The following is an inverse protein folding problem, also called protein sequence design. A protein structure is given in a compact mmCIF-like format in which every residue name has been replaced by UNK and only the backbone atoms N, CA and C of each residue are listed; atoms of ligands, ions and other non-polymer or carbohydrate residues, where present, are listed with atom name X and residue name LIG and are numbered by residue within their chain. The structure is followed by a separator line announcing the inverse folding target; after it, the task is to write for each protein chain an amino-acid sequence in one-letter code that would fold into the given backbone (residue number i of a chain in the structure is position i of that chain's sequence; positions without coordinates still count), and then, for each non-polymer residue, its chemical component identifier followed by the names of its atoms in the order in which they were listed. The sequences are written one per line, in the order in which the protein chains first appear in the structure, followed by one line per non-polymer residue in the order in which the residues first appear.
data_IF_949921689041
#
_entry.id   IF_949921689041
#
_cell.length_a   1.000
_cell.length_b   1.000
_cell.length_c   1.000
_cell.angle_alpha   90.00
_cell.angle_beta   90.00
_cell.angle_gamma   90.00
#
_symmetry.space_group_name_H-M   'P 1'
#
loop_
_entity.id
_entity.type
_entity.pdbx_description
1 polymer ?
#
# COMPACT_ATOMS: atom_id res chain seq x y z
N UNK A 1 7.96 39.67 -51.59
CA UNK A 1 7.34 39.66 -50.28
C UNK A 1 6.64 38.25 -50.28
N UNK A 2 7.81 37.78 -49.37
CA UNK A 2 6.93 36.08 -49.52
C UNK A 2 8.03 35.85 -47.98
N UNK A 3 8.66 36.15 -47.19
CA UNK A 3 9.45 35.97 -46.09
C UNK A 3 8.33 36.59 -45.13
N UNK A 4 6.90 37.05 -45.04
CA UNK A 4 6.22 37.49 -44.06
C UNK A 4 5.35 36.51 -43.38
N UNK A 5 5.60 35.46 -44.80
CA UNK A 5 4.32 34.14 -44.91
C UNK A 5 4.88 33.24 -44.13
N UNK A 6 6.10 32.61 -44.28
CA UNK A 6 6.84 31.40 -43.82
C UNK A 6 6.87 31.63 -41.98
N UNK A 7 7.22 33.07 -41.92
CA UNK A 7 7.09 32.97 -40.31
C UNK A 7 6.09 32.93 -39.58
N UNK A 8 4.61 33.40 -40.35
CA UNK A 8 3.26 33.24 -39.63
C UNK A 8 2.77 31.43 -39.31
N UNK A 9 3.23 31.11 -40.35
CA UNK A 9 3.16 29.45 -40.19
C UNK A 9 3.88 28.64 -39.06
N UNK A 10 4.87 29.04 -39.18
CA UNK A 10 5.90 28.64 -37.84
C UNK A 10 5.24 28.97 -36.26
N UNK A 11 4.58 30.18 -36.31
CA UNK A 11 4.18 30.57 -34.93
C UNK A 11 2.99 30.18 -34.94
N UNK A 12 2.46 29.79 -35.72
CA UNK A 12 0.82 28.97 -35.85
C UNK A 12 1.28 27.58 -35.40
N UNK A 13 2.42 26.80 -35.89
CA UNK A 13 2.68 25.66 -35.90
C UNK A 13 3.13 25.14 -34.53
N UNK A 14 4.15 25.96 -33.64
CA UNK A 14 4.66 26.25 -32.62
C UNK A 14 3.45 26.67 -31.41
N UNK A 15 2.20 27.10 -31.76
CA UNK A 15 1.03 27.55 -30.74
C UNK A 15 0.51 26.29 -30.96
N UNK A 16 0.33 25.32 -31.87
CA UNK A 16 -0.62 24.39 -32.13
C UNK A 16 0.24 23.39 -31.41
N UNK A 17 1.27 23.11 -31.36
CA UNK A 17 2.42 22.39 -30.69
C UNK A 17 2.33 22.51 -29.32
N UNK A 18 2.45 23.33 -28.75
CA UNK A 18 2.45 23.69 -27.58
C UNK A 18 1.24 23.53 -26.74
N UNK A 19 -0.50 23.49 -27.26
CA UNK A 19 -1.41 23.16 -27.02
C UNK A 19 -1.47 21.82 -26.81
N UNK A 20 -1.28 20.78 -27.53
CA UNK A 20 -1.03 19.92 -27.69
C UNK A 20 -0.45 18.70 -26.52
N UNK A 21 0.14 19.73 -25.59
CA UNK A 21 1.19 19.15 -24.65
C UNK A 21 0.77 19.59 -23.26
N UNK A 22 -0.15 20.08 -23.27
CA UNK A 22 -0.88 20.64 -21.75
C UNK A 22 -1.33 19.26 -21.08
N UNK A 23 -0.88 18.67 -20.37
CA UNK A 23 -1.48 17.70 -19.48
C UNK A 23 -2.22 18.12 -18.65
N UNK A 24 -3.93 17.30 -18.40
CA UNK A 24 -4.90 18.17 -17.45
C UNK A 24 -4.28 18.28 -16.18
N UNK A 25 -5.40 19.10 -15.53
CA UNK A 25 -4.32 19.61 -13.82
C UNK A 25 -6.07 18.64 -13.22
N UNK A 26 -5.25 17.67 -12.70
CA UNK A 26 -6.29 16.51 -12.02
C UNK A 26 -5.66 16.68 -10.80
N UNK A 27 -6.33 16.91 -9.36
CA UNK A 27 -5.94 16.62 -8.11
C UNK A 27 -6.49 15.55 -7.15
N UNK A 28 -5.81 14.44 -7.32
CA UNK A 28 -6.77 12.55 -6.64
C UNK A 28 -6.23 12.72 -5.12
N UNK A 29 -7.25 12.86 -4.34
CA UNK A 29 -7.27 12.66 -3.29
C UNK A 29 -7.30 11.23 -2.66
N UNK A 30 -6.69 10.60 -2.27
CA UNK A 30 -6.87 9.05 -1.66
C UNK A 30 -7.15 8.94 -0.33
N UNK A 31 -8.84 8.62 0.29
CA UNK A 31 -8.71 7.80 1.47
C UNK A 31 -8.61 6.34 1.53
N UNK A 32 -8.21 6.04 2.59
CA UNK A 32 -7.93 4.20 2.70
C UNK A 32 -8.90 4.14 4.23
N UNK A 33 -9.88 3.29 4.52
CA UNK A 33 -10.50 3.13 5.82
C UNK A 33 -10.58 1.79 6.03
N UNK A 34 -9.52 1.45 7.13
CA UNK A 34 -9.84 -0.08 7.78
C UNK A 34 -10.42 0.39 8.69
N UNK A 35 -10.45 -0.54 9.39
CA UNK A 35 -11.16 -0.89 10.80
C UNK A 35 -10.01 -1.34 11.53
N UNK A 36 -9.14 0.12 12.33
CA UNK A 36 -8.01 -0.34 13.15
C UNK A 36 -8.45 0.02 14.24
N UNK A 37 -6.77 0.30 15.62
CA UNK A 37 -7.01 0.70 16.54
C UNK A 37 -5.31 1.14 16.68
N UNK A 38 -5.84 2.78 16.72
CA UNK A 38 -4.46 3.85 16.64
C UNK A 38 -3.65 3.63 15.07
N UNK A 39 -4.49 3.05 14.12
CA UNK A 39 -3.67 2.96 13.02
C UNK A 39 -2.78 1.95 12.50
N UNK A 40 -3.17 0.96 13.19
CA UNK A 40 -2.87 -0.13 12.95
C UNK A 40 -4.13 -1.37 13.02
N UNK A 41 -3.94 -2.03 11.84
CA UNK A 41 -4.96 -3.07 11.84
C UNK A 41 -4.60 -4.30 12.33
N UNK A 42 -5.68 -4.71 13.41
CA UNK A 42 -4.73 -5.85 13.97
C UNK A 42 -5.61 -7.20 13.86
N UNK A 43 -6.57 -7.21 12.78
CA UNK A 43 -7.73 -8.47 12.53
C UNK A 43 -6.97 -9.07 11.39
N UNK A 44 -6.79 -10.67 11.50
CA UNK A 44 -6.04 -11.67 10.38
C UNK A 44 -7.02 -11.23 9.17
N UNK A 45 -8.07 -11.00 9.46
CA UNK A 45 -9.25 -11.15 8.04
C UNK A 45 -10.36 -9.76 8.48
N UNK A 46 -10.61 -8.70 7.08
CA UNK A 46 -11.74 -8.04 7.52
C UNK A 46 -11.79 -7.18 6.49
N UNK A 47 -12.53 -5.95 6.07
CA UNK A 47 -12.92 -5.42 5.14
C UNK A 47 -12.30 -4.40 4.97
N UNK A 48 -12.08 -3.54 4.31
CA UNK A 48 -11.38 -2.02 4.07
C UNK A 48 -12.73 -1.21 2.69
N UNK A 49 -12.37 0.14 2.67
CA UNK A 49 -13.14 0.94 1.59
C UNK A 49 -11.65 1.85 1.48
N UNK A 50 -11.56 2.33 -0.14
CA UNK A 50 -10.80 2.60 -0.79
C UNK A 50 -11.95 4.26 -1.49
N UNK A 51 -11.92 5.66 -1.00
CA UNK A 51 -12.26 6.67 -1.43
C UNK A 51 -11.37 7.29 -2.51
N UNK A 52 -11.58 7.81 -3.32
CA UNK A 52 -10.42 8.72 -4.23
C UNK A 52 -11.48 9.82 -5.12
N UNK A 53 -11.20 11.06 -4.59
CA UNK A 53 -12.10 11.91 -5.06
C UNK A 53 -10.90 12.57 -5.85
N UNK A 54 -11.77 13.56 -6.91
CA UNK A 54 -10.52 14.55 -7.74
C UNK A 54 -11.19 15.93 -7.22
N UNK A 55 -10.51 16.64 -6.42
CA UNK A 55 -10.46 17.78 -6.33
C UNK A 55 -9.80 19.04 -6.90
N UNK A 56 -9.26 18.83 -8.62
CA UNK A 56 -8.93 19.34 -9.32
C UNK A 56 -9.98 20.06 -10.02
N UNK A 57 -8.98 21.34 -10.95
CA UNK A 57 -10.51 22.10 -11.81
C UNK A 57 -10.49 20.96 -13.47
N UNK A 58 -9.85 20.10 -13.58
CA UNK A 58 -10.27 19.08 -14.27
C UNK A 58 -10.53 17.42 -14.46
N UNK A 59 -11.05 17.29 -15.49
CA UNK A 59 -11.55 15.69 -15.38
C UNK A 59 -9.91 14.87 -15.29
N UNK A 60 -10.04 13.71 -14.45
CA UNK A 60 -8.92 12.79 -14.29
C UNK A 60 -9.24 11.37 -15.15
N UNK A 61 -8.34 11.17 -15.82
CA UNK A 61 -8.00 10.02 -16.50
C UNK A 61 -8.46 10.34 -18.25
N UNK A 62 -8.99 11.83 -18.08
CA UNK A 62 -9.92 12.04 -19.41
C UNK A 62 -8.55 11.67 -20.78
N UNK A 63 -7.82 11.75 -21.00
CA UNK A 63 -6.82 11.49 -21.63
C UNK A 63 -6.33 9.66 -21.66
N UNK A 64 -6.97 9.29 -20.93
CA UNK A 64 -6.33 7.64 -20.32
C UNK A 64 -7.04 6.82 -21.19
N UNK A 65 -7.00 5.30 -21.68
CA UNK A 65 -7.64 4.25 -22.32
C UNK A 65 -8.71 4.09 -21.29
N UNK A 66 -9.89 4.01 -22.19
CA UNK A 66 -11.20 3.81 -21.36
C UNK A 66 -11.17 1.90 -21.41
N UNK A 67 -11.43 1.26 -20.15
CA UNK A 67 -12.78 1.96 -19.32
C UNK A 67 -12.26 2.56 -18.17
N UNK A 68 -11.14 2.28 -17.95
CA UNK A 68 -10.17 2.27 -16.40
C UNK A 68 -8.74 3.13 -16.54
N UNK A 69 -8.79 4.35 -16.54
CA UNK A 69 -7.94 4.84 -17.23
C UNK A 69 -7.00 5.65 -15.66
N UNK A 70 -7.58 5.53 -14.43
CA UNK A 70 -7.15 5.85 -13.59
C UNK A 70 -6.60 4.64 -12.54
N UNK A 71 -5.22 4.40 -11.93
CA UNK A 71 -5.01 3.09 -10.83
C UNK A 71 -5.05 3.59 -9.62
N UNK A 72 -5.18 2.51 -8.85
CA UNK A 72 -5.30 2.73 -7.39
C UNK A 72 -4.05 1.56 -6.90
N UNK A 73 -2.69 2.13 -6.42
CA UNK A 73 -1.54 0.68 -6.07
C UNK A 73 -1.42 0.88 -5.04
N UNK A 74 -0.94 -0.60 -4.52
CA UNK A 74 -0.79 -0.95 -2.98
C UNK A 74 0.72 -1.05 -3.27
N UNK A 75 2.16 -0.58 -2.24
CA UNK A 75 2.88 -1.12 -2.59
C UNK A 75 3.25 -2.73 -2.19
N UNK A 76 4.36 -3.02 -3.25
CA UNK A 76 4.31 -4.08 -3.70
C UNK A 76 5.11 -5.26 -2.64
N UNK A 77 4.05 -6.36 -2.04
CA UNK A 77 4.28 -7.38 -1.23
C UNK A 77 4.89 -8.31 -1.86
N UNK A 78 6.10 -8.66 -0.71
CA UNK A 78 7.30 -9.92 -0.86
C UNK A 78 6.27 -11.36 -0.11
N UNK A 79 6.74 -12.13 -1.26
CA UNK A 79 6.96 -13.83 0.08
C UNK A 79 7.92 -13.59 0.84
N UNK A 80 7.37 -14.10 1.83
CA UNK A 80 8.16 -14.37 3.04
C UNK A 80 8.39 -15.97 3.33
N UNK A 81 9.05 -16.37 1.78
CA UNK A 81 9.01 -18.07 2.26
C UNK A 81 7.99 -18.90 1.91
N UNK A 82 7.04 -18.11 1.94
CA UNK A 82 5.31 -19.03 1.79
C UNK A 82 5.23 -19.11 0.64
N UNK A 83 3.90 -19.84 0.46
CA UNK A 83 3.36 -19.72 -1.41
C UNK A 83 2.27 -18.67 -1.29
N UNK A 84 2.42 -17.68 -1.16
CA UNK A 84 1.13 -16.92 -0.37
C UNK A 84 2.04 -15.22 -0.03
N UNK A 85 1.98 -14.43 -0.13
CA UNK A 85 1.91 -13.32 0.24
C UNK A 85 1.71 -12.75 1.75
N UNK A 86 2.45 -12.02 2.58
CA UNK A 86 2.24 -11.67 3.96
C UNK A 86 0.73 -11.17 3.92
N UNK A 87 0.25 -9.96 3.12
CA UNK A 87 -0.84 -9.19 3.35
C UNK A 87 -1.57 -9.60 1.49
N UNK A 88 -3.07 -10.04 1.73
CA UNK A 88 -3.61 -10.58 0.46
C UNK A 88 -4.56 -9.02 0.43
N UNK A 89 -5.59 -8.84 -0.54
CA UNK A 89 -6.56 -7.87 -1.14
C UNK A 89 -6.97 -8.61 -2.32
N UNK A 90 -8.10 -8.90 -2.25
CA UNK A 90 -9.19 -8.75 -2.90
C UNK A 90 -10.82 -7.58 -3.08
N UNK A 91 -11.47 -7.81 -4.07
CA UNK A 91 -12.77 -7.32 -4.18
C UNK A 91 -13.75 -7.84 -2.79
N UNK A 92 -14.83 -6.73 -2.26
CA UNK A 92 -15.73 -7.37 -1.13
C UNK A 92 -17.07 -7.46 -2.39
N UNK A 93 -17.78 -8.25 -1.78
CA UNK A 93 -19.11 -8.50 -2.79
C UNK A 93 -19.59 -6.97 -2.45
N UNK A 94 -19.70 -6.41 -1.77
CA UNK A 94 -19.92 -4.99 -1.94
C UNK A 94 -19.75 -4.21 -3.32
N UNK A 95 -18.17 -4.67 -3.26
CA UNK A 95 -17.61 -4.09 -4.45
C UNK A 95 -18.57 -3.71 -5.61
N UNK A 96 -18.36 -2.04 -6.53
CA UNK A 96 -19.17 -2.44 -7.63
C UNK A 96 -18.08 -2.47 -8.97
N UNK A 97 -18.10 -3.86 -8.99
CA UNK A 97 -16.84 -4.54 -10.57
C UNK A 97 -16.99 -3.66 -11.48
N UNK A 98 -18.02 -3.15 -11.77
CA UNK A 98 -18.37 -1.89 -13.10
C UNK A 98 -17.38 -0.42 -12.89
N UNK A 99 -17.06 0.04 -12.04
CA UNK A 99 -16.80 1.26 -11.44
C UNK A 99 -15.15 0.76 -10.91
N UNK A 100 -15.15 -0.24 -10.14
CA UNK A 100 -13.80 -0.35 -9.13
C UNK A 100 -13.18 -1.61 -9.69
N UNK A 101 -12.33 -2.45 -10.39
CA UNK A 101 -11.97 -3.36 -10.64
C UNK A 101 -10.28 -3.39 -10.66
N UNK A 102 -10.81 -4.69 -9.57
CA UNK A 102 -9.41 -5.21 -8.73
C UNK A 102 -8.70 -5.97 -9.26
N UNK A 103 -7.24 -6.30 -9.35
CA UNK A 103 -6.06 -6.86 -10.17
C UNK A 103 -5.47 -7.25 -9.06
N UNK A 104 -4.54 -8.30 -9.61
CA UNK A 104 -3.66 -8.90 -8.84
C UNK A 104 -2.48 -8.84 -9.84
N UNK A 105 -1.38 -8.64 -9.71
CA UNK A 105 -0.10 -8.75 -10.37
C UNK A 105 0.90 -9.82 -9.83
N UNK A 106 1.66 -10.44 -10.32
CA UNK A 106 2.47 -11.90 -9.79
C UNK A 106 3.16 -11.39 -10.87
N UNK A 107 4.68 -11.03 -9.75
CA UNK A 107 5.79 -10.36 -10.46
C UNK A 107 6.60 -12.05 -10.22
N UNK A 108 7.60 -12.51 -11.62
CA UNK A 108 8.56 -13.29 -11.51
C UNK A 108 9.22 -12.95 -10.82
N UNK A 109 9.59 -14.22 -10.05
CA UNK A 109 11.08 -14.16 -8.85
C UNK A 109 12.44 -14.27 -9.78
N UNK A 110 13.67 -13.61 -9.79
CA UNK A 110 14.40 -13.43 -10.38
C UNK A 110 15.21 -15.30 -9.70
N UNK A 111 16.26 -15.57 -10.46
CA UNK A 111 17.14 -16.71 -9.73
C UNK A 111 17.31 -16.53 -7.82
N UNK A 112 16.86 -17.39 -7.69
CA UNK A 112 17.18 -17.34 -6.58
C UNK A 112 16.56 -16.16 -5.23
N UNK A 113 15.72 -15.45 -5.96
CA UNK A 113 14.42 -14.85 -5.33
C UNK A 113 13.46 -15.27 -4.97
N UNK A 114 12.42 -14.27 -4.28
CA UNK A 114 10.79 -14.03 -3.75
C UNK A 114 10.20 -13.77 -4.84
N UNK A 115 9.02 -14.46 -4.97
CA UNK A 115 7.71 -14.24 -5.86
C UNK A 115 7.34 -12.28 -5.40
N UNK A 116 6.97 -11.82 -6.03
CA UNK A 116 6.31 -10.35 -5.45
C UNK A 116 4.72 -10.28 -5.85
N UNK A 117 3.85 -9.39 -5.29
CA UNK A 117 2.31 -9.04 -5.54
C UNK A 117 2.77 -7.70 -5.64
N UNK A 118 1.67 -7.38 -6.27
CA UNK A 118 1.19 -6.07 -6.80
C UNK A 118 -0.50 -6.09 -6.57
N UNK A 119 -1.11 -5.17 -6.08
CA UNK A 119 -2.53 -5.49 -6.37
C UNK A 119 -2.63 -4.01 -6.36
N UNK A 120 -3.55 -3.68 -7.32
CA UNK A 120 -4.47 -2.49 -8.05
C UNK A 120 -5.62 -2.48 -8.11
N UNK A 121 -6.12 -1.20 -7.98
CA UNK A 121 -8.00 -0.82 -8.65
C UNK A 121 -8.32 0.20 -9.50
N UNK A 122 -8.43 -0.20 -10.40
CA UNK A 122 -8.41 0.40 -11.84
C UNK A 122 -10.01 1.13 -11.65
N UNK A 123 -10.36 2.14 -11.55
CA UNK A 123 -11.19 3.38 -11.25
C UNK A 123 -11.51 3.86 -13.11
N UNK A 124 -13.33 4.23 -13.04
CA UNK A 124 -13.36 5.10 -14.44
C UNK A 124 -12.46 6.51 -14.28
N UNK A 125 -12.49 6.97 -15.35
CA UNK A 125 -12.46 8.82 -15.15
C UNK A 125 -13.10 9.66 -13.87
N UNK A 126 -12.93 10.31 -13.66
CA UNK A 126 -13.24 11.19 -12.47
C UNK A 126 -13.71 12.75 -12.42
N UNK A 127 -15.25 12.91 -12.72
CA UNK A 127 -15.53 13.98 -13.17
C UNK A 127 -14.95 15.32 -11.47
N UNK A 128 -15.09 16.35 -12.08
CA UNK A 128 -14.57 17.79 -10.76
C UNK A 128 -15.53 17.25 -9.64
N UNK A 129 -14.79 17.32 -8.76
CA UNK A 129 -15.54 17.16 -7.00
C UNK A 129 -16.11 15.65 -7.53
N UNK A 130 -16.35 14.81 -8.29
CA UNK A 130 -16.47 13.69 -8.08
C UNK A 130 -15.70 12.46 -7.29
N UNK A 131 -16.36 11.70 -6.56
CA UNK A 131 -15.88 10.78 -5.30
C UNK A 131 -16.24 9.06 -5.82
N UNK A 132 -15.65 8.12 -5.94
CA UNK A 132 -15.81 6.76 -6.12
C UNK A 132 -15.05 6.41 -4.65
N UNK A 133 -15.80 5.60 -4.58
CA UNK A 133 -15.36 4.08 -3.08
C UNK A 133 -15.41 3.23 -3.49
N UNK A 134 -14.60 1.80 -3.27
CA UNK A 134 -14.50 0.66 -3.68
C UNK A 134 -14.33 -0.02 -2.55
N UNK A 135 -14.71 -1.55 -2.58
CA UNK A 135 -15.08 -2.04 -1.31
C UNK A 135 -13.72 -3.05 -1.59
N UNK A 136 -13.24 -3.38 -0.60
CA UNK A 136 -12.64 -4.83 -0.71
C UNK A 136 -12.23 -5.29 0.84
N UNK A 137 -11.42 -6.60 0.42
CA UNK A 137 -11.21 -7.49 1.81
C UNK A 137 -9.94 -7.90 1.73
N UNK A 138 -9.06 -8.00 3.31
CA UNK A 138 -7.83 -8.09 3.35
C UNK A 138 -7.29 -9.11 4.16
N UNK A 139 -6.20 -10.30 3.96
CA UNK A 139 -5.79 -11.20 4.88
C UNK A 139 -5.00 -11.24 5.04
N UNK A 140 -4.21 -11.08 6.54
CA UNK A 140 -2.72 -11.19 6.95
C UNK A 140 -2.36 -12.70 7.13
N UNK A 141 -1.06 -12.81 6.70
CA UNK A 141 -0.43 -14.60 6.90
C UNK A 141 1.49 -14.35 7.21
N UNK A 142 1.45 -13.15 8.42
CA UNK A 142 2.47 -13.23 8.99
C UNK A 142 2.07 -13.68 10.82
N UNK A 143 3.30 -14.11 11.24
CA UNK A 143 3.12 -14.22 12.64
C UNK A 143 3.78 -13.20 13.76
N UNK A 144 4.29 -12.57 13.38
CA UNK A 144 4.93 -11.50 14.11
C UNK A 144 5.51 -10.08 13.52
N UNK A 145 5.59 -9.04 14.05
CA UNK A 145 5.70 -7.80 13.87
C UNK A 145 4.37 -6.88 13.28
N UNK A 146 5.16 -6.04 12.59
CA UNK A 146 4.19 -4.96 11.69
C UNK A 146 4.40 -4.99 10.05
N UNK A 147 3.86 -4.69 9.25
CA UNK A 147 3.78 -4.38 7.78
C UNK A 147 3.40 -2.93 7.47
N UNK A 148 3.61 -2.37 6.71
CA UNK A 148 3.35 -1.20 6.30
C UNK A 148 3.22 -1.23 4.45
N UNK A 149 1.54 -1.18 4.27
CA UNK A 149 1.34 -1.28 3.18
C UNK A 149 0.96 0.47 2.43
N UNK A 150 1.84 1.11 1.54
CA UNK A 150 1.34 2.09 1.44
C UNK A 150 0.68 1.85 0.00
N UNK A 151 -0.37 2.49 -0.03
CA UNK A 151 -1.07 2.67 -1.37
C UNK A 151 -1.12 4.23 -2.02
N UNK A 152 -0.76 4.33 -3.49
CA UNK A 152 -1.37 5.42 -3.84
C UNK A 152 -1.80 5.50 -5.35
N UNK A 153 -2.60 6.40 -5.80
CA UNK A 153 -2.85 7.10 -6.52
C UNK A 153 -1.89 7.20 -7.87
N UNK A 154 -2.31 6.54 -9.56
CA UNK A 154 -1.90 7.00 -10.52
C UNK A 154 -2.69 7.45 -11.65
N UNK A 155 -2.25 7.92 -12.41
CA UNK A 155 -2.74 8.89 -13.54
C UNK A 155 -1.41 9.21 -14.44
N UNK A 156 -0.98 8.57 -15.40
CA UNK A 156 0.05 9.08 -16.27
C UNK A 156 -0.32 10.06 -17.31
N UNK A 157 -1.85 10.93 -17.17
CA UNK A 157 -2.18 11.72 -18.27
C UNK A 157 -2.72 12.95 -17.77
N UNK A 158 -2.37 13.06 -16.22
CA UNK A 158 -2.48 14.57 -15.74
C UNK A 158 -1.09 14.71 -14.92
N UNK A 159 -1.36 15.79 -14.43
CA UNK A 159 -0.40 16.42 -13.69
C UNK A 159 -1.60 17.05 -12.26
N UNK A 160 -0.88 15.59 -10.93
CA UNK A 160 -1.34 16.46 -10.11
C UNK A 160 -0.67 17.54 -9.16
N UNK A 161 -1.56 18.73 -9.11
CA UNK A 161 -0.50 19.84 -8.09
C UNK A 161 -0.39 19.39 -6.63
N UNK A 162 -0.87 18.67 -5.98
CA UNK A 162 -0.68 18.16 -4.99
C UNK A 162 -0.12 16.68 -4.64
N UNK A 163 0.97 16.45 -4.94
CA UNK A 163 1.36 15.24 -4.62
C UNK A 163 1.64 14.20 -3.78
N UNK A 164 0.81 14.63 -2.49
CA UNK A 164 1.13 14.28 -0.70
C UNK A 164 -0.32 13.79 -0.28
N UNK A 165 -1.18 13.82 -1.27
CA UNK A 165 -2.89 13.61 -1.06
C UNK A 165 -2.97 12.54 -1.86
N UNK A 166 -2.33 12.35 -2.74
CA UNK A 166 -2.51 11.14 -3.86
C UNK A 166 -2.00 9.57 -3.06
N UNK A 167 -1.67 9.35 -1.68
CA UNK A 167 -0.92 8.81 -1.05
C UNK A 167 -0.88 7.97 0.01
N UNK A 168 -1.37 6.93 0.37
CA UNK A 168 -1.93 6.40 2.09
C UNK A 168 -1.00 5.70 2.50
N UNK A 169 -0.32 5.54 3.53
CA UNK A 169 0.43 3.90 4.13
C UNK A 169 -0.61 3.34 5.39
N UNK A 170 -0.50 2.40 5.25
CA UNK A 170 -1.48 1.31 6.69
C UNK A 170 -0.20 1.02 7.12
N UNK A 171 -0.64 0.33 8.79
CA UNK A 171 0.11 -0.36 8.87
C UNK A 171 -0.92 -1.52 9.74
N UNK A 172 -0.36 -2.73 9.51
CA UNK A 172 -1.25 -4.12 9.62
C UNK A 172 0.39 -4.72 10.64
N UNK A 173 -0.67 -5.26 11.90
CA UNK A 173 0.43 -5.54 13.27
C UNK A 173 -0.40 -6.68 13.88
N UNK A 174 0.76 -7.47 14.52
CA UNK A 174 0.13 -8.08 15.24
C UNK A 174 0.88 -7.42 16.59
N UNK A 175 -0.06 -7.47 17.84
CA UNK A 175 0.63 -6.72 19.09
C UNK A 175 2.02 -7.91 19.26
N UNK A 176 2.79 -7.05 19.85
CA UNK A 176 3.82 -8.08 20.32
C UNK A 176 3.67 -8.27 21.98
N UNK A 177 3.58 -10.19 21.44
CA UNK A 177 3.31 -10.49 22.96
C UNK A 177 4.32 -10.38 24.01
N UNK A 178 3.85 -10.06 24.98
CA UNK A 178 4.91 -9.75 26.55
C UNK A 178 5.81 -11.13 26.80
N UNK A 179 6.63 -11.13 26.02
CA UNK A 179 7.33 -12.64 26.64
C UNK A 179 7.55 -12.32 28.19
N UNK A 180 7.52 -13.17 29.26
CA UNK A 180 7.84 -13.12 30.44
C UNK A 180 9.03 -12.62 30.68
N UNK A 181 9.32 -11.33 30.60
CA UNK A 181 10.69 -11.47 31.46
C UNK A 181 11.02 -11.72 32.53
N UNK A 182 12.36 -13.03 32.21
CA UNK A 182 12.45 -13.55 33.16
C UNK A 182 13.43 -12.53 34.24
N UNK A 183 12.66 -12.27 35.53
CA UNK A 183 12.84 -11.51 36.45
C UNK A 183 14.40 -11.90 36.65
N UNK A 184 15.47 -10.94 36.76
CA UNK A 184 16.49 -10.99 37.67
C UNK A 184 16.60 -11.80 38.57
N UNK A 185 15.58 -11.04 39.68
CA UNK A 185 15.12 -11.98 40.81
C UNK A 185 15.00 -13.17 41.05
N UNK A 186 14.17 -13.94 39.86
CA UNK A 186 13.83 -15.56 39.73
C UNK A 186 14.87 -16.25 39.10
N UNK A 187 15.84 -15.50 37.98
CA UNK A 187 17.41 -16.57 38.21
C UNK A 187 18.60 -16.16 39.28
N UNK A 188 18.20 -15.44 39.80
CA UNK A 188 19.15 -14.94 41.56
C UNK A 188 18.39 -16.01 42.54
N UNK A 189 17.08 -16.40 42.90
CA UNK A 189 16.90 -17.40 43.91
C UNK A 189 16.96 -18.29 43.10
N UNK A 190 17.00 -19.12 41.30
CA UNK A 190 16.93 -20.27 41.17
C UNK A 190 18.29 -20.54 41.16
N UNK A 191 19.51 -19.43 41.04
CA UNK A 191 21.11 -19.76 41.37
C UNK A 191 21.14 -19.95 42.85
N UNK A 192 20.50 -19.53 43.34
CA UNK A 192 20.58 -19.77 44.97
C UNK A 192 20.19 -20.70 45.27
N UNK A 193 19.43 -21.53 44.80
CA UNK A 193 18.61 -22.58 45.10
C UNK A 193 19.43 -24.05 44.54
N UNK A 194 19.75 -23.75 43.79
CA UNK A 194 21.11 -24.52 43.01
C UNK A 194 21.93 -24.62 43.59
N UNK A 195 22.46 -23.40 44.12
CA UNK A 195 24.17 -23.35 45.67
C UNK A 195 23.44 -24.18 46.62
N UNK A 196 22.53 -24.25 47.43
CA UNK A 196 22.13 -24.59 48.62
C UNK A 196 21.49 -25.66 48.21
N UNK A 197 21.07 -26.25 47.30
CA UNK A 197 21.13 -27.92 46.86
C UNK A 197 22.47 -28.01 46.67
N UNK A 198 23.58 -27.60 45.72
CA UNK A 198 24.62 -27.90 45.63
C UNK A 198 25.67 -28.35 46.90
N UNK A 199 25.48 -27.31 47.55
CA UNK A 199 26.56 -27.57 49.02
C UNK A 199 25.84 -28.28 49.80
N UNK A 200 24.27 -28.46 49.92
CA UNK A 200 23.66 -29.62 51.16
C UNK A 200 23.91 -31.25 50.25
N UNK A 201 24.32 -31.13 49.21
CA UNK A 201 24.29 -32.78 48.52
C UNK A 201 26.46 -32.51 48.44
N UNK A 202 26.79 -32.16 48.36
CA UNK A 202 28.03 -32.02 48.16
C UNK A 202 29.17 -32.22 49.16
N UNK A 203 28.96 -33.60 50.16
CA UNK A 203 29.96 -33.95 51.12
C UNK A 203 31.22 -34.49 50.29
N UNK A 204 31.96 -33.96 50.30
CA UNK A 204 33.16 -34.79 49.96
C UNK A 204 33.20 -36.16 50.92
N UNK A 205 33.06 -37.51 49.92
CA UNK A 205 33.73 -38.52 50.73
C UNK A 205 35.23 -38.26 50.76
N UNK A 206 35.22 -38.40 52.28
CA UNK A 206 36.52 -38.44 52.91
C UNK A 206 36.92 -39.71 52.67
N UNK A 207 37.73 -40.48 51.70
CA UNK A 207 38.59 -41.88 51.91
C UNK A 207 40.07 -41.24 53.08
#
# INVERSE_FOLDING_TARGET
MVLNNINKKIILLSLFYFNSLMAGVADLDLEINFNDINGVVLDRVGEFSVTVTNLGPDVAGSKGTPPFPIAILASIIQDNGSSTPEIQFAASSSNDNTRCFFSLVIGSPPPGGSVSYGYDINIPQLGVNETIECHGLYSTHFNSGTREITWSTRNSFDTDPVPGNNSQAVTFGIPPISVPINQPYFLILLSLLFLIIGVKYYRPSIW
#
